data_IF_606348177471
#
_entry.id   IF_606348177471
#
_cell.length_a   1.000
_cell.length_b   1.000
_cell.length_c   1.000
_cell.angle_alpha   90.00
_cell.angle_beta   90.00
_cell.angle_gamma   90.00
#
_symmetry.space_group_name_H-M   'P 1'
#
loop_
_entity.id
_entity.type
_entity.pdbx_description
1 polymer ?
#
# COMPACT_ATOMS: atom_id res chain seq x y z
N UNK A 1 33.41 -17.88 -4.53
CA UNK A 1 33.12 -16.13 -4.30
C UNK A 1 32.18 -15.47 -5.33
N UNK A 2 31.31 -14.79 -5.13
CA UNK A 2 30.59 -13.97 -5.99
C UNK A 2 31.68 -12.74 -6.23
N UNK A 3 31.62 -12.17 -7.44
CA UNK A 3 32.83 -11.05 -7.46
C UNK A 3 32.26 -9.91 -6.76
N UNK A 4 32.78 -8.52 -6.27
CA UNK A 4 32.55 -7.80 -5.33
C UNK A 4 31.86 -6.74 -6.62
N UNK A 5 32.27 -6.50 -8.12
CA UNK A 5 31.16 -6.18 -9.08
C UNK A 5 29.74 -6.59 -9.08
N UNK A 6 29.51 -8.12 -9.03
CA UNK A 6 28.33 -8.23 -9.03
C UNK A 6 27.16 -8.31 -7.66
N UNK A 7 27.92 -7.88 -6.93
CA UNK A 7 27.46 -7.90 -5.51
C UNK A 7 26.58 -6.35 -5.83
N UNK A 8 27.50 -5.41 -5.64
CA UNK A 8 27.59 -4.01 -5.96
C UNK A 8 26.50 -3.59 -6.98
N UNK A 9 26.63 -4.98 -8.46
CA UNK A 9 25.55 -4.29 -9.30
C UNK A 9 24.01 -4.36 -8.47
N UNK A 10 23.86 -6.00 -7.31
CA UNK A 10 22.88 -6.87 -6.91
C UNK A 10 22.19 -5.71 -6.14
N UNK A 11 23.23 -5.26 -5.22
CA UNK A 11 23.07 -4.19 -4.25
C UNK A 11 22.20 -2.86 -4.73
N UNK A 12 22.75 -2.24 -6.17
CA UNK A 12 21.87 -1.23 -6.56
C UNK A 12 20.40 -1.56 -6.75
N UNK A 13 20.27 -2.90 -7.68
CA UNK A 13 19.18 -3.11 -8.28
C UNK A 13 18.11 -2.96 -7.00
N UNK A 14 18.37 -3.89 -5.92
CA UNK A 14 17.42 -3.34 -5.05
C UNK A 14 17.38 -2.38 -3.92
N UNK A 15 18.03 -1.25 -4.12
CA UNK A 15 18.18 -0.07 -3.62
C UNK A 15 17.21 0.65 -4.62
N UNK A 16 17.07 0.25 -6.04
CA UNK A 16 16.02 0.88 -7.08
C UNK A 16 14.61 0.22 -6.68
N UNK A 17 15.07 -0.85 -6.24
CA UNK A 17 13.73 -1.26 -6.04
C UNK A 17 12.62 -1.22 -4.63
N UNK A 18 13.79 -0.84 -3.79
CA UNK A 18 13.15 -0.37 -2.65
C UNK A 18 12.39 0.93 -2.59
N UNK A 19 13.41 1.42 -3.82
CA UNK A 19 12.39 3.48 -3.55
C UNK A 19 11.16 3.51 -4.84
N UNK A 20 11.43 2.23 -5.51
CA UNK A 20 10.25 2.33 -5.99
C UNK A 20 9.23 2.10 -5.49
N UNK A 21 9.30 0.97 -4.52
CA UNK A 21 8.13 0.14 -3.40
C UNK A 21 7.91 1.25 -2.66
N UNK A 22 8.64 2.22 -2.20
CA UNK A 22 8.57 3.00 -1.35
C UNK A 22 7.72 4.04 -2.28
N UNK A 23 7.68 4.27 -3.39
CA UNK A 23 6.70 6.11 -4.07
C UNK A 23 5.88 4.89 -4.19
N UNK A 24 5.13 3.89 -4.63
CA UNK A 24 3.96 3.10 -4.52
C UNK A 24 3.14 2.40 -3.26
N UNK A 25 4.00 2.69 -2.05
CA UNK A 25 3.48 2.69 -0.32
C UNK A 25 2.68 4.21 -0.51
N UNK A 26 3.79 5.49 -1.12
CA UNK A 26 3.28 6.92 -0.67
C UNK A 26 2.09 7.20 -1.46
N UNK A 27 1.65 6.47 -3.07
CA UNK A 27 0.91 6.40 -4.08
C UNK A 27 -0.44 6.10 -2.88
N UNK A 28 -0.52 4.73 -2.76
CA UNK A 28 -1.43 4.00 -1.94
C UNK A 28 -2.17 4.67 -0.67
N UNK A 29 -1.16 5.37 0.06
CA UNK A 29 -1.80 5.96 0.85
C UNK A 29 -2.52 7.59 0.70
N UNK A 30 -1.80 8.17 -0.38
CA UNK A 30 -2.57 9.32 -0.42
C UNK A 30 -3.58 9.28 -1.57
N UNK A 31 -4.03 7.42 -2.15
CA UNK A 31 -5.32 7.32 -2.83
C UNK A 31 -6.24 6.79 -1.36
N UNK A 32 -5.78 6.36 -0.59
CA UNK A 32 -6.85 6.13 0.74
C UNK A 32 -7.24 7.51 1.10
N UNK A 33 -6.40 8.25 1.06
CA UNK A 33 -6.61 9.39 2.29
C UNK A 33 -7.72 10.54 0.98
N UNK A 34 -7.55 10.06 0.12
CA UNK A 34 -8.82 10.75 -0.80
C UNK A 34 -10.17 10.03 -0.78
N UNK A 35 -10.04 8.85 -1.31
CA UNK A 35 -11.17 7.92 -0.62
C UNK A 35 -11.81 7.72 0.74
N UNK A 36 -11.42 7.87 1.47
CA UNK A 36 -11.63 8.37 2.76
C UNK A 36 -12.19 9.79 2.97
N UNK A 37 -11.96 10.41 2.28
CA UNK A 37 -12.64 11.93 2.24
C UNK A 37 -13.73 11.96 1.34
N UNK A 38 -13.55 11.56 0.19
CA UNK A 38 -14.98 11.03 -0.65
C UNK A 38 -16.18 10.19 -0.17
N UNK A 39 -15.43 9.35 0.87
CA UNK A 39 -16.58 8.45 1.57
C UNK A 39 -17.04 9.10 2.38
N UNK A 40 -16.46 9.87 3.47
CA UNK A 40 -16.96 11.29 4.53
C UNK A 40 -17.77 11.94 3.56
N UNK A 41 -17.69 12.78 2.61
CA UNK A 41 -18.62 13.74 2.19
C UNK A 41 -19.99 12.74 1.41
N UNK A 42 -19.70 11.41 0.45
CA UNK A 42 -20.61 10.61 0.51
C UNK A 42 -21.67 10.47 1.30
N UNK A 43 -21.13 10.23 2.57
CA UNK A 43 -22.21 9.83 3.60
C UNK A 43 -22.88 11.30 4.94
N UNK A 44 -22.36 11.68 4.23
CA UNK A 44 -22.85 13.36 4.48
C UNK A 44 -24.33 13.53 3.73
N UNK A 45 -23.90 13.29 2.58
CA UNK A 45 -25.03 13.27 1.37
C UNK A 45 -26.28 12.26 1.39
N UNK A 46 -25.88 11.40 1.89
CA UNK A 46 -27.03 10.32 2.38
C UNK A 46 -27.38 10.44 3.47
N UNK A 47 -26.90 11.27 4.43
CA UNK A 47 -27.86 11.81 5.75
C UNK A 47 -28.48 12.68 5.87
N UNK A 48 -27.84 13.81 4.96
CA UNK A 48 -28.65 14.91 4.47
C UNK A 48 -30.05 14.76 3.37
N UNK A 49 -30.25 13.66 2.75
CA UNK A 49 -31.27 13.24 1.90
C UNK A 49 -32.24 12.64 2.38
N UNK A 50 -31.88 11.56 3.57
CA UNK A 50 -32.44 10.56 4.27
C UNK A 50 -34.18 11.20 5.02
N UNK A 51 -34.05 12.58 5.33
CA UNK A 51 -34.84 13.10 5.52
C UNK A 51 -36.18 12.85 4.76
N UNK A 52 -36.26 13.42 3.55
CA UNK A 52 -36.78 13.34 1.95
C UNK A 52 -36.95 11.92 1.60
N UNK A 53 -36.30 10.99 1.53
CA UNK A 53 -36.67 9.86 1.44
C UNK A 53 -37.80 9.01 3.03
N UNK A 54 -37.67 9.38 4.09
CA UNK A 54 -38.56 8.93 4.79
C UNK A 54 -39.98 9.45 4.41
N UNK A 55 -40.19 11.17 4.33
CA UNK A 55 -41.39 12.06 4.17
C UNK A 55 -41.53 11.35 3.03
N UNK A 56 -41.28 10.79 1.95
CA UNK A 56 -41.94 9.74 0.62
C UNK A 56 -42.06 8.59 0.57
N UNK A 57 -41.74 8.31 2.02
CA UNK A 57 -42.33 6.35 2.52
C UNK A 57 -41.47 5.67 1.53
N UNK A 58 -40.63 6.38 1.35
CA UNK A 58 -39.14 5.77 0.49
C UNK A 58 -37.79 5.48 1.10
N UNK A 59 -38.16 5.09 2.50
CA UNK A 59 -37.30 4.65 3.36
C UNK A 59 -36.58 3.63 3.32
N UNK A 60 -37.32 2.39 2.53
CA UNK A 60 -36.59 1.39 2.50
C UNK A 60 -35.86 0.99 1.05
N UNK A 61 -36.13 1.72 -0.01
CA UNK A 61 -35.54 2.03 -0.85
C UNK A 61 -34.31 2.93 -0.64
N UNK A 62 -34.32 4.27 0.58
CA UNK A 62 -33.08 5.13 1.09
C UNK A 62 -32.18 3.68 1.25
N UNK A 63 -33.19 3.17 2.42
CA UNK A 63 -31.77 2.32 3.15
C UNK A 63 -31.02 0.99 2.01
N UNK A 64 -32.03 0.67 1.23
CA UNK A 64 -30.82 -0.04 0.18
C UNK A 64 -29.90 0.54 -0.50
N UNK A 65 -30.38 1.34 -1.12
CA UNK A 65 -29.17 2.05 -1.59
C UNK A 65 -28.28 2.41 -0.61
N UNK A 66 -28.01 3.17 0.34
CA UNK A 66 -27.20 2.87 1.72
C UNK A 66 -25.90 1.91 2.04
N UNK A 67 -27.48 0.80 2.33
CA UNK A 67 -26.10 -0.24 2.29
C UNK A 67 -25.58 -0.79 1.11
N UNK A 68 -25.59 -1.03 0.16
CA UNK A 68 -25.04 -1.10 -1.35
C UNK A 68 -23.69 -0.20 -1.11
N UNK A 69 -24.01 1.38 -0.74
CA UNK A 69 -23.04 2.33 -1.08
C UNK A 69 -21.96 1.56 0.50
N UNK A 70 -22.51 1.35 1.49
CA UNK A 70 -21.92 0.82 2.92
C UNK A 70 -20.89 -0.44 2.45
N UNK A 71 -21.25 -1.07 1.33
CA UNK A 71 -20.95 -2.10 1.32
C UNK A 71 -19.87 -2.13 0.26
N UNK A 72 -20.04 -1.20 -0.83
CA UNK A 72 -19.16 -0.90 -1.47
C UNK A 72 -18.01 -0.05 -1.30
N UNK A 73 -18.29 0.77 -0.09
CA UNK A 73 -17.20 1.68 0.72
C UNK A 73 -15.96 0.89 1.07
N UNK A 74 -16.82 -0.59 1.38
CA UNK A 74 -16.26 -1.27 2.65
C UNK A 74 -14.99 -2.56 1.34
N UNK A 75 -15.77 -2.68 0.32
CA UNK A 75 -14.42 -3.32 -0.30
C UNK A 75 -13.89 -2.88 -1.29
N UNK A 76 -13.87 -1.50 -1.37
CA UNK A 76 -12.74 -0.04 -1.69
C UNK A 76 -11.43 -0.48 -0.68
N UNK A 77 -11.62 -0.04 0.49
CA UNK A 77 -10.86 0.19 1.27
C UNK A 77 -10.24 -1.49 1.86
N UNK A 78 -10.82 -2.09 2.10
CA UNK A 78 -10.38 -3.73 1.74
C UNK A 78 -9.32 -3.62 0.99
N UNK A 79 -9.41 -3.54 -0.25
CA UNK A 79 -8.38 -3.86 -1.42
C UNK A 79 -7.41 -3.05 -1.12
N UNK A 80 -7.78 -1.41 -0.87
CA UNK A 80 -6.50 -0.86 -0.72
C UNK A 80 -5.70 -0.97 0.25
N UNK A 81 -6.09 -1.76 1.64
CA UNK A 81 -5.24 -2.34 2.57
C UNK A 81 -4.56 -3.57 2.26
N UNK A 82 -5.23 -4.36 1.23
CA UNK A 82 -4.20 -5.56 1.08
C UNK A 82 -3.05 -5.18 0.04
N UNK A 83 -3.56 -4.12 -0.52
CA UNK A 83 -2.42 -3.64 -1.63
C UNK A 83 -1.33 -2.97 -0.89
N UNK A 84 -1.65 -1.92 -0.42
CA UNK A 84 -0.59 -1.85 1.20
C UNK A 84 0.09 -2.43 1.90
N UNK A 85 -0.56 -3.84 2.12
CA UNK A 85 0.34 -4.41 3.08
C UNK A 85 0.64 -5.77 2.25
N UNK A 86 0.78 -5.84 0.89
CA UNK A 86 1.35 -6.54 0.30
C UNK A 86 2.93 -5.85 -0.46
N UNK A 87 2.63 -4.57 -0.94
CA UNK A 87 3.21 -4.27 -0.61
C UNK A 87 4.60 -3.32 0.48
N UNK A 88 4.07 -3.51 1.85
CA UNK A 88 5.10 -3.63 2.92
C UNK A 88 5.55 -4.51 2.94
N UNK A 89 4.70 -5.98 2.56
CA UNK A 89 5.94 -7.49 2.37
C UNK A 89 7.08 -7.46 1.60
N UNK A 90 6.34 -6.67 0.41
CA UNK A 90 7.50 -7.04 -0.69
C UNK A 90 8.97 -5.79 -0.56
N UNK A 91 8.43 -4.49 -0.21
CA UNK A 91 9.67 -3.68 0.62
C UNK A 91 10.54 -4.34 1.92
N UNK A 92 9.82 -5.62 2.78
CA UNK A 92 10.39 -6.36 3.90
C UNK A 92 11.23 -7.35 3.66
N UNK A 93 10.91 -7.64 2.28
CA UNK A 93 12.05 -9.22 1.59
C UNK A 93 12.86 -7.73 0.54
N UNK A 94 12.63 -6.71 0.47
CA UNK A 94 13.90 -6.24 -0.76
C UNK A 94 15.10 -5.46 0.70
N UNK A 95 14.22 -5.60 1.84
CA UNK A 95 15.34 -5.20 3.13
C UNK A 95 15.94 -6.03 3.87
N UNK A 96 15.44 -6.79 3.36
CA UNK A 96 16.28 -8.40 3.99
C UNK A 96 17.16 -8.85 2.86
N UNK A 97 16.97 -8.55 1.68
CA UNK A 97 18.00 -9.00 0.82
C UNK A 97 19.01 -8.29 0.57
N UNK A 98 18.82 -6.76 0.85
CA UNK A 98 19.92 -5.46 0.77
C UNK A 98 20.86 -5.87 2.46
N UNK A 99 20.06 -6.33 3.44
CA UNK A 99 20.77 -6.59 4.69
C UNK A 99 21.99 -8.13 4.56
N UNK A 100 21.45 -9.19 3.63
CA UNK A 100 22.11 -10.38 3.18
C UNK A 100 23.23 -9.79 2.23
N UNK A 101 23.07 -9.04 1.61
CA UNK A 101 24.41 -8.33 0.55
C UNK A 101 25.53 -7.86 1.30
N UNK A 102 24.95 -6.84 2.28
CA UNK A 102 25.90 -6.06 3.12
C UNK A 102 26.64 -6.64 3.61
N UNK A 103 26.08 -8.07 4.18
CA UNK A 103 26.84 -8.92 4.85
C UNK A 103 27.84 -9.59 4.33
N UNK A 104 27.42 -10.40 2.91
CA UNK A 104 28.10 -10.69 1.60
C UNK A 104 29.47 -9.53 1.04
N UNK A 105 29.66 -8.77 1.07
CA UNK A 105 30.06 -7.45 1.16
C UNK A 105 31.24 -7.16 1.92
N UNK A 106 31.01 -7.22 2.97
CA UNK A 106 31.63 -7.32 3.81
C UNK A 106 33.12 -8.64 3.80
N UNK A 107 31.97 -9.76 3.73
CA UNK A 107 32.79 -10.81 3.54
C UNK A 107 34.42 -11.30 2.75
N UNK A 108 33.48 -10.17 1.59
CA UNK A 108 34.26 -10.58 0.72
C UNK A 108 35.94 -9.52 0.50
N UNK A 109 35.14 -8.56 1.22
CA UNK A 109 35.97 -6.95 1.02
C UNK A 109 37.23 -7.73 2.52
N UNK A 110 36.73 -8.27 3.50
CA UNK A 110 37.80 -8.84 4.69
C UNK A 110 38.44 -9.90 3.91
N UNK A 111 38.08 -10.88 2.87
CA UNK A 111 38.99 -11.87 2.62
C UNK A 111 40.03 -11.36 1.18
N UNK A 112 39.54 -10.04 0.54
CA UNK A 112 40.86 -9.44 -0.44
C UNK A 112 41.63 -9.00 0.70
N UNK A 113 41.12 -8.26 1.52
CA UNK A 113 42.10 -7.27 2.88
C UNK A 113 43.10 -8.36 3.48
N UNK A 114 42.80 -9.24 3.78
CA UNK A 114 43.51 -10.92 4.07
C UNK A 114 44.30 -11.60 3.44
N UNK A 115 44.99 -11.15 1.80
CA UNK A 115 45.44 -11.94 0.79
C UNK A 115 46.65 -10.38 0.61
#
# INVERSE_FOLDING_TARGET
MRKLEEIQKEEKQLYLKEETLSSELNQVKRVKESYDQHFYEARHFFDDICYQFNKNKQGNFYKSIFDEFSQKERQVMDYLENDEEELRIQKKKVLNQLEDIGYEKRKVLSEEDSK
#
